data_IF_420298644045
#
_entry.id   IF_420298644045
#
_cell.length_a   1.000
_cell.length_b   1.000
_cell.length_c   1.000
_cell.angle_alpha   90.00
_cell.angle_beta   90.00
_cell.angle_gamma   90.00
#
_symmetry.space_group_name_H-M   'P 1'
#
loop_
_entity.id
_entity.type
_entity.pdbx_description
1 polymer ?
#
# COMPACT_ATOMS: atom_id res chain seq x y z
N UNK A 1 -3.99 -6.49 -21.56
CA UNK A 1 -3.94 -7.56 -20.32
C UNK A 1 -2.60 -7.36 -19.23
N UNK A 2 -1.70 -8.02 -19.99
CA UNK A 2 0.14 -7.42 -19.15
C UNK A 2 0.01 -6.77 -18.66
N UNK A 3 -0.64 -5.60 -19.63
CA UNK A 3 0.09 -3.75 -18.76
C UNK A 3 -0.93 -3.49 -18.01
N UNK A 4 -2.32 -3.75 -17.62
CA UNK A 4 -2.83 -4.00 -16.48
C UNK A 4 -2.75 -4.43 -15.26
N UNK A 5 -2.59 -5.75 -15.78
CA UNK A 5 -1.48 -6.35 -14.42
C UNK A 5 -0.61 -6.18 -13.70
N UNK A 6 0.55 -5.38 -14.03
CA UNK A 6 1.80 -4.56 -14.20
C UNK A 6 1.51 -3.32 -13.23
N UNK A 7 0.34 -2.84 -14.15
CA UNK A 7 0.11 -1.21 -13.20
C UNK A 7 -0.88 -1.68 -11.95
N UNK A 8 -1.75 -3.08 -11.69
CA UNK A 8 -2.42 -3.25 -10.70
C UNK A 8 -1.35 -4.15 -9.17
N UNK A 9 -0.20 -4.68 -9.94
CA UNK A 9 0.98 -5.15 -9.63
C UNK A 9 1.50 -4.00 -8.63
N UNK A 10 2.10 -3.15 -9.44
CA UNK A 10 2.43 -1.80 -8.71
C UNK A 10 2.27 -0.82 -8.44
N UNK A 11 0.54 -0.66 -8.22
CA UNK A 11 -0.15 0.31 -7.12
C UNK A 11 -0.16 -0.85 -6.13
N UNK A 12 -0.21 -1.86 -6.04
CA UNK A 12 -0.45 -2.75 -4.40
C UNK A 12 0.90 -2.97 -3.94
N UNK A 13 2.04 -2.75 -4.45
CA UNK A 13 3.17 -2.58 -4.34
C UNK A 13 3.72 -1.38 -3.74
N UNK A 14 3.06 -0.29 -4.65
CA UNK A 14 2.84 1.19 -3.55
C UNK A 14 2.19 1.42 -2.33
N UNK A 15 0.94 0.75 -2.43
CA UNK A 15 0.26 0.69 -0.64
C UNK A 15 0.84 -0.06 -0.42
N UNK A 16 1.88 -0.95 -0.19
CA UNK A 16 2.86 -1.78 1.14
C UNK A 16 3.96 -0.57 1.56
N UNK A 17 4.64 0.28 0.10
CA UNK A 17 5.33 1.12 0.96
C UNK A 17 4.63 2.10 1.57
N UNK A 18 3.77 2.93 1.54
CA UNK A 18 3.32 3.22 2.11
C UNK A 18 2.86 3.30 3.69
N UNK A 19 2.10 2.00 3.66
CA UNK A 19 1.68 1.05 4.72
C UNK A 19 3.03 1.64 5.81
N UNK A 20 4.30 0.73 5.02
CA UNK A 20 5.73 0.61 5.70
C UNK A 20 5.92 1.94 5.92
N UNK A 21 5.96 2.89 5.58
CA UNK A 21 6.76 4.44 5.85
C UNK A 21 5.51 4.87 6.53
N UNK A 22 4.81 4.53 7.22
CA UNK A 22 3.87 4.81 8.69
C UNK A 22 4.04 4.19 9.40
N UNK A 23 4.40 3.09 9.49
CA UNK A 23 5.26 1.71 10.57
C UNK A 23 6.90 2.82 10.80
N UNK A 24 7.17 3.31 9.66
CA UNK A 24 8.52 3.43 9.95
C UNK A 24 9.07 4.75 10.96
N UNK A 25 7.64 5.82 10.70
CA UNK A 25 7.76 6.89 11.14
C UNK A 25 6.92 6.75 12.36
N UNK A 26 6.22 6.60 12.77
CA UNK A 26 5.98 5.89 13.96
C UNK A 26 6.89 5.04 14.82
N UNK A 27 7.65 3.71 14.65
CA UNK A 27 8.54 3.42 15.27
C UNK A 27 10.05 4.48 15.74
N UNK A 28 10.39 5.50 13.99
CA UNK A 28 11.37 6.31 14.75
C UNK A 28 10.84 8.09 15.56
N UNK A 29 9.14 8.02 15.70
CA UNK A 29 8.93 8.74 16.79
C UNK A 29 9.03 8.15 17.85
N UNK A 30 8.42 6.87 18.39
CA UNK A 30 8.58 6.36 19.38
C UNK A 30 10.57 5.76 19.79
N UNK A 31 11.26 5.64 18.93
CA UNK A 31 12.12 5.40 19.21
C UNK A 31 13.40 6.74 19.74
N UNK A 32 12.94 7.29 19.03
CA UNK A 32 14.04 9.17 18.56
C UNK A 32 13.28 10.22 19.49
N UNK A 33 12.15 10.36 19.77
CA UNK A 33 11.05 11.21 19.85
C UNK A 33 11.32 12.01 18.73
N UNK A 34 11.27 11.81 17.83
CA UNK A 34 11.57 12.54 16.98
C UNK A 34 9.71 12.74 16.44
N UNK A 35 9.07 14.29 16.22
CA UNK A 35 8.09 14.38 15.59
C UNK A 35 8.04 14.68 14.79
N UNK A 36 8.43 13.34 13.97
CA UNK A 36 7.96 13.33 12.12
C UNK A 36 6.50 13.00 11.95
N UNK A 37 6.14 14.20 11.40
CA UNK A 37 4.99 14.56 10.71
C UNK A 37 4.95 13.24 9.32
N UNK A 38 3.33 12.46 9.11
CA UNK A 38 3.55 11.97 8.44
C UNK A 38 2.76 13.01 7.15
N UNK A 39 3.50 13.86 6.54
CA UNK A 39 2.94 15.01 5.53
C UNK A 39 1.93 14.73 4.59
N UNK A 40 2.18 13.55 3.93
CA UNK A 40 1.51 13.03 2.67
C UNK A 40 -0.03 12.25 3.49
N UNK A 41 -0.01 11.91 4.37
CA UNK A 41 -1.60 11.11 5.07
C UNK A 41 -2.44 11.36 6.30
N UNK A 42 -1.41 12.64 6.76
CA UNK A 42 -1.65 12.15 8.29
C UNK A 42 -3.35 12.73 8.45
N UNK A 43 -3.42 13.74 7.43
CA UNK A 43 -5.50 14.64 7.91
C UNK A 43 -6.05 13.51 6.94
N UNK A 44 -6.08 12.24 6.98
CA UNK A 44 -7.20 11.29 6.29
C UNK A 44 -7.03 10.03 7.50
N UNK A 45 -8.42 9.93 7.83
CA UNK A 45 -8.59 9.35 9.30
C UNK A 45 -8.95 7.86 8.89
N UNK A 46 -8.40 6.70 9.73
CA UNK A 46 -8.46 5.55 9.01
C UNK A 46 -7.44 5.43 7.80
N UNK A 47 -6.90 5.78 7.45
CA UNK A 47 -5.85 6.03 6.13
C UNK A 47 -5.06 4.34 6.44
N UNK A 48 -4.51 3.51 7.10
CA UNK A 48 -3.91 2.83 6.77
C UNK A 48 -5.15 0.90 6.69
N UNK A 49 -6.13 1.56 7.33
CA UNK A 49 -7.27 0.62 6.64
C UNK A 49 -8.27 0.74 5.67
N UNK A 50 -7.76 2.15 4.86
CA UNK A 50 -8.01 2.00 3.61
C UNK A 50 -7.00 1.50 2.67
N UNK A 51 -5.43 1.95 2.87
CA UNK A 51 -4.51 1.56 2.34
C UNK A 51 -5.02 0.09 2.16
N UNK A 52 -4.85 -0.96 3.41
CA UNK A 52 -4.98 -2.39 3.45
C UNK A 52 -6.61 -2.73 2.66
N UNK A 53 -7.32 -2.12 2.79
CA UNK A 53 -8.42 -2.21 1.76
C UNK A 53 -8.04 -2.17 0.29
N UNK A 54 -7.74 -1.02 -0.25
CA UNK A 54 -6.96 -0.70 -1.70
C UNK A 54 -6.14 -2.27 -2.13
N UNK A 55 -5.44 -2.45 -1.34
CA UNK A 55 -4.09 -3.53 -1.84
C UNK A 55 -5.17 -4.56 -1.76
N UNK A 56 -5.89 -5.05 -0.61
CA UNK A 56 -7.15 -5.98 -1.49
C UNK A 56 -7.65 -6.00 -2.58
N UNK A 57 -8.26 -5.25 -2.98
CA UNK A 57 -8.67 -5.32 -4.22
C UNK A 57 -7.94 -4.71 -5.71
N UNK A 58 -6.71 -4.40 -5.00
CA UNK A 58 -5.58 -4.33 -6.69
C UNK A 58 -5.12 -6.02 -6.72
N UNK A 59 -4.67 -6.75 -5.83
CA UNK A 59 -3.82 -7.53 -5.58
C UNK A 59 -5.07 -8.59 -6.11
N UNK A 60 -5.96 -9.02 -5.38
CA UNK A 60 -7.43 -10.49 -5.58
C UNK A 60 -7.38 -10.20 -7.47
N UNK A 61 -7.87 -9.05 -7.75
CA UNK A 61 -7.84 -9.18 -9.87
C UNK A 61 -6.77 -9.42 -10.59
N UNK A 62 -5.41 -8.55 -9.96
CA UNK A 62 -4.30 -9.36 -10.86
C UNK A 62 -3.91 -10.39 -10.37
N UNK A 63 -4.04 -11.42 -9.35
CA UNK A 63 -3.75 -13.07 -9.48
C UNK A 63 -4.54 -13.35 -10.16
N UNK A 64 -5.82 -13.04 -10.20
CA UNK A 64 -7.12 -13.82 -11.05
C UNK A 64 -6.67 -13.78 -12.11
N UNK A 65 -6.67 -12.26 -12.74
CA UNK A 65 -5.90 -12.20 -14.16
C UNK A 65 -5.10 -12.80 -15.09
N UNK A 66 -4.29 -13.14 -13.69
CA UNK A 66 -2.61 -13.85 -14.15
C UNK A 66 -2.74 -15.20 -14.49
N UNK A 67 -3.89 -15.90 -13.70
CA UNK A 67 -3.72 -17.69 -13.19
C UNK A 67 -4.75 -17.60 -14.43
N UNK A 68 -5.70 -16.81 -15.10
CA UNK A 68 -6.52 -16.63 -16.43
C UNK A 68 -5.75 -16.77 -17.65
N UNK A 69 -4.41 -16.43 -17.26
CA UNK A 69 -3.66 -16.25 -18.73
C UNK A 69 -2.27 -17.12 -18.66
N UNK A 70 -2.80 -17.97 -17.53
CA UNK A 70 -1.02 -19.05 -17.43
C UNK A 70 -2.24 -20.50 -17.94
N UNK A 71 -3.37 -20.41 -17.87
CA UNK A 71 -4.04 -21.54 -18.42
C UNK A 71 -4.95 -21.27 -19.70
#
# INVERSE_FOLDING_TARGET
MKVITTILDFLAILCVILLFSKFLILSVNEMFDWKLRWYFLEDIPHMAIILVVLLFIFAIPSEMIKEKRKK
#
